data_IF_855887926600
#
_entry.id   IF_855887926600
#
_cell.length_a   1.000
_cell.length_b   1.000
_cell.length_c   1.000
_cell.angle_alpha   90.00
_cell.angle_beta   90.00
_cell.angle_gamma   90.00
#
_symmetry.space_group_name_H-M   'P 1'
#
loop_
_entity.id
_entity.type
_entity.pdbx_description
1 polymer ?
#
# COMPACT_ATOMS: atom_id res chain seq x y z
N UNK A 1 15.62 1.98 -22.32
CA UNK A 1 13.75 2.03 -21.87
C UNK A 1 13.67 2.43 -20.41
N UNK A 2 13.03 4.18 -20.89
CA UNK A 2 12.74 4.77 -19.25
C UNK A 2 12.00 3.33 -18.48
N UNK A 3 12.57 3.80 -17.08
CA UNK A 3 11.64 2.91 -16.31
C UNK A 3 10.64 3.84 -15.57
N UNK A 4 9.60 2.90 -15.86
CA UNK A 4 7.82 3.14 -15.86
C UNK A 4 7.91 4.14 -14.52
N UNK A 5 8.13 3.80 -13.62
CA UNK A 5 8.17 3.73 -12.13
C UNK A 5 9.15 4.40 -11.32
N UNK A 6 9.65 4.93 -12.23
CA UNK A 6 10.44 6.14 -11.72
C UNK A 6 10.27 7.10 -10.60
N UNK A 7 9.25 7.38 -10.89
CA UNK A 7 8.46 8.41 -9.79
C UNK A 7 8.39 7.87 -8.75
N UNK A 8 7.99 6.74 -9.00
CA UNK A 8 7.88 5.95 -7.39
C UNK A 8 8.74 5.40 -6.68
N UNK A 9 9.69 5.81 -7.15
CA UNK A 9 10.96 5.02 -6.17
C UNK A 9 12.11 6.23 -6.29
N UNK A 10 12.32 6.29 -4.55
CA UNK A 10 13.34 7.01 -4.22
C UNK A 10 12.93 7.41 -2.10
N UNK A 11 13.97 8.18 -2.03
CA UNK A 11 13.37 8.68 -1.03
C UNK A 11 12.78 10.00 -0.07
N UNK A 12 11.96 9.64 0.68
CA UNK A 12 10.61 10.90 1.01
C UNK A 12 11.95 11.96 0.45
N UNK A 13 10.73 12.77 0.44
CA UNK A 13 11.38 14.44 0.13
C UNK A 13 10.61 15.41 1.30
N UNK A 14 9.98 14.48 2.03
CA UNK A 14 8.84 15.25 3.31
C UNK A 14 9.80 14.37 4.66
N UNK A 15 9.60 15.24 5.55
CA UNK A 15 10.30 14.93 6.82
C UNK A 15 9.07 13.32 7.60
N UNK A 16 9.54 12.75 7.94
CA UNK A 16 8.93 11.53 8.85
C UNK A 16 7.80 12.33 10.00
N UNK A 17 6.78 11.26 9.85
CA UNK A 17 5.69 12.31 10.82
C UNK A 17 6.14 12.78 12.05
N UNK A 18 5.99 13.58 12.67
CA UNK A 18 6.78 13.99 13.78
C UNK A 18 5.90 13.87 15.08
N UNK A 19 5.26 13.15 15.04
CA UNK A 19 4.42 12.94 16.32
C UNK A 19 3.75 11.84 16.65
N UNK A 20 4.83 10.57 16.33
CA UNK A 20 4.24 9.34 16.73
C UNK A 20 4.84 7.79 16.11
N UNK A 21 6.10 8.14 15.77
CA UNK A 21 6.95 7.24 14.75
C UNK A 21 5.91 6.01 14.49
N UNK A 22 4.96 6.46 13.28
CA UNK A 22 3.66 5.65 12.88
C UNK A 22 4.78 4.95 11.82
N UNK A 23 4.50 3.75 12.00
CA UNK A 23 5.23 2.87 10.64
C UNK A 23 3.98 1.62 10.29
N UNK A 24 4.06 1.01 9.30
CA UNK A 24 3.39 0.31 8.33
C UNK A 24 3.52 -0.82 8.31
N UNK A 25 3.53 -2.28 8.43
CA UNK A 25 4.16 -3.82 8.61
C UNK A 25 2.80 -4.23 7.87
N UNK A 26 2.90 -5.21 6.89
CA UNK A 26 2.34 -5.88 6.09
C UNK A 26 3.02 -7.03 6.23
N UNK A 27 2.15 -8.18 6.51
CA UNK A 27 2.77 -9.64 6.91
C UNK A 27 1.98 -10.57 5.89
N UNK A 28 1.11 -10.01 4.68
CA UNK A 28 0.09 -11.05 3.58
C UNK A 28 -1.15 -10.79 4.15
N UNK A 29 -1.50 -10.96 5.15
CA UNK A 29 -2.89 -11.14 5.45
C UNK A 29 -3.35 -9.89 6.62
N UNK A 30 -2.16 -8.75 7.31
CA UNK A 30 -2.79 -7.91 7.85
C UNK A 30 -2.21 -6.86 7.52
N UNK A 31 -2.59 -5.70 7.20
CA UNK A 31 -1.37 -4.30 7.70
C UNK A 31 -2.07 -4.09 8.99
N UNK A 32 -0.87 -3.54 9.44
CA UNK A 32 -0.65 -3.10 10.89
C UNK A 32 0.09 -1.63 10.93
N UNK A 33 -0.34 -0.80 11.78
CA UNK A 33 -0.44 0.47 11.87
C UNK A 33 0.26 0.90 13.29
N UNK A 34 1.51 0.80 13.70
CA UNK A 34 1.80 1.06 14.67
C UNK A 34 2.23 2.52 14.93
N UNK A 35 2.05 3.15 16.49
CA UNK A 35 2.52 4.43 16.82
C UNK A 35 1.66 4.59 18.11
N UNK A 36 1.15 5.49 19.12
CA UNK A 36 0.69 5.59 20.62
C UNK A 36 -0.12 4.38 20.15
N UNK A 37 -1.23 4.10 19.45
CA UNK A 37 -2.01 2.83 19.56
C UNK A 37 -1.67 2.71 18.40
N UNK A 38 -2.16 0.92 18.15
CA UNK A 38 -1.47 -0.14 17.11
C UNK A 38 -3.23 -0.29 16.44
N UNK A 39 -3.13 -0.60 15.30
CA UNK A 39 -4.40 -0.52 14.52
C UNK A 39 -4.22 -1.85 13.44
N UNK A 40 -5.00 -2.87 13.23
CA UNK A 40 -4.60 -3.68 12.60
C UNK A 40 -6.16 -4.22 11.45
N UNK A 41 -5.43 -4.15 10.20
CA UNK A 41 -6.66 -3.89 9.08
C UNK A 41 -6.43 -5.31 8.52
N UNK A 42 -7.42 -6.25 8.16
CA UNK A 42 -7.65 -7.28 7.26
C UNK A 42 -7.05 -6.82 5.77
N UNK A 43 -5.80 -7.88 5.26
CA UNK A 43 -5.53 -7.50 4.01
C UNK A 43 -5.25 -8.27 3.00
N UNK A 44 -4.72 -8.22 2.03
CA UNK A 44 -4.02 -9.17 1.22
C UNK A 44 -3.81 -8.48 -0.02
N UNK A 45 -2.99 -8.85 -1.06
CA UNK A 45 -1.55 -8.79 -1.80
C UNK A 45 -1.73 -9.88 -2.98
N UNK A 46 -1.62 -9.52 -3.91
CA UNK A 46 -1.92 -10.55 -5.62
C UNK A 46 -3.16 -11.13 -5.50
N UNK A 47 -2.74 -11.67 -6.73
CA UNK A 47 -4.17 -12.86 -7.31
C UNK A 47 -3.79 -13.78 -6.77
N UNK A 48 -5.40 -14.41 -6.48
CA UNK A 48 -5.68 -15.91 -5.62
C UNK A 48 -4.88 -17.13 -6.57
N UNK A 49 -4.32 -18.53 -6.68
CA UNK A 49 -4.17 -19.29 -7.11
C UNK A 49 -5.86 -19.64 -7.71
N UNK A 50 -5.90 -20.95 -8.27
CA UNK A 50 -7.14 -21.63 -8.85
C UNK A 50 -7.82 -22.42 -8.05
N UNK A 51 -6.85 -22.40 -6.39
CA UNK A 51 -7.37 -23.22 -5.63
C UNK A 51 -7.97 -21.76 -4.28
N UNK A 52 -7.97 -20.80 -4.85
CA UNK A 52 -8.30 -19.65 -3.80
C UNK A 52 -6.96 -19.49 -3.08
N UNK A 53 -6.12 -19.60 -2.80
CA UNK A 53 -4.96 -19.15 -1.71
C UNK A 53 -4.01 -18.23 -2.70
N UNK A 54 -3.23 -17.26 -1.56
CA UNK A 54 -2.41 -16.79 -1.74
C UNK A 54 -1.34 -17.29 -2.17
N UNK A 55 -0.05 -16.64 -3.25
CA UNK A 55 0.72 -17.48 -2.65
C UNK A 55 1.92 -16.19 -2.96
N UNK A 56 2.98 -16.38 -1.83
CA UNK A 56 3.80 -15.49 -1.70
C UNK A 56 5.32 -15.43 -1.69
N UNK A 57 5.41 -16.56 -3.04
CA UNK A 57 6.89 -17.13 -2.97
C UNK A 57 7.26 -16.05 -4.01
N UNK A 58 8.81 -16.48 -3.72
CA UNK A 58 9.58 -14.98 -4.66
C UNK A 58 9.39 -15.23 -6.46
N UNK A 59 9.33 -16.59 -6.96
CA UNK A 59 8.78 -16.76 -8.28
C UNK A 59 7.00 -16.08 -8.55
N UNK A 60 6.20 -16.50 -7.60
CA UNK A 60 4.77 -15.48 -7.70
C UNK A 60 4.99 -13.72 -7.63
N UNK A 61 6.07 -13.62 -6.53
CA UNK A 61 6.65 -11.42 -6.62
C UNK A 61 7.01 -10.94 -8.05
N UNK A 62 7.52 -12.43 -8.67
CA UNK A 62 7.98 -11.63 -10.68
C UNK A 62 7.09 -11.38 -11.49
N UNK A 63 5.87 -12.00 -10.90
CA UNK A 63 4.48 -12.05 -12.07
C UNK A 63 4.27 -10.60 -12.23
N UNK A 64 4.47 -9.78 -13.03
CA UNK A 64 3.47 -8.82 -13.63
C UNK A 64 1.83 -9.44 -13.70
N UNK A 65 0.95 -8.51 -13.29
CA UNK A 65 -0.42 -8.30 -13.09
C UNK A 65 -1.06 -9.42 -12.17
N UNK A 66 -0.31 -10.47 -11.28
CA UNK A 66 -0.54 -11.06 -10.56
C UNK A 66 0.03 -11.37 -9.20
N UNK A 67 1.27 -10.71 -9.10
CA UNK A 67 2.40 -11.30 -8.24
C UNK A 67 1.98 -10.47 -7.07
N UNK A 68 2.02 -10.87 -5.74
CA UNK A 68 1.83 -9.91 -4.50
C UNK A 68 3.05 -8.99 -4.64
N UNK A 69 2.91 -7.57 -3.61
CA UNK A 69 3.84 -6.99 -3.45
C UNK A 69 5.16 -7.74 -3.19
N UNK A 70 6.38 -7.30 -3.85
CA UNK A 70 7.55 -7.59 -3.02
C UNK A 70 8.28 -7.92 -1.89
N UNK A 71 8.55 -8.29 -0.80
CA UNK A 71 9.17 -7.86 0.26
C UNK A 71 10.15 -7.15 0.55
N UNK A 72 10.10 -5.76 1.46
CA UNK A 72 11.47 -4.75 1.15
C UNK A 72 10.99 -3.37 1.93
N UNK A 73 11.40 -2.75 1.78
CA UNK A 73 10.82 -1.46 2.27
C UNK A 73 10.03 -0.28 1.48
N UNK A 74 9.35 0.34 2.17
CA UNK A 74 8.44 1.26 1.05
C UNK A 74 8.02 2.64 1.98
N UNK A 75 7.92 3.31 1.58
CA UNK A 75 6.97 4.60 2.20
C UNK A 75 5.57 4.96 1.87
N UNK A 76 4.58 5.51 2.63
CA UNK A 76 3.68 6.45 1.97
C UNK A 76 3.36 7.59 2.46
N UNK A 77 2.89 8.74 1.76
CA UNK A 77 2.52 9.82 2.26
C UNK A 77 1.42 10.29 2.15
N UNK A 78 0.68 10.18 3.26
CA UNK A 78 -0.77 11.14 3.59
C UNK A 78 -1.51 11.91 2.84
N UNK A 79 -0.44 12.82 2.78
CA UNK A 79 -1.16 13.97 1.35
C UNK A 79 -1.17 13.64 0.40
N UNK A 80 -0.75 12.62 -0.56
CA UNK A 80 -1.42 11.39 -1.56
C UNK A 80 -2.34 10.91 -1.27
N UNK A 81 -3.15 10.85 -0.36
CA UNK A 81 -4.43 9.96 -0.28
C UNK A 81 -5.01 10.47 -1.63
N UNK A 82 -5.53 9.53 -2.42
CA UNK A 82 -6.75 9.97 -3.67
C UNK A 82 -7.95 9.84 -3.09
N UNK A 83 -9.33 10.17 -3.53
CA UNK A 83 -10.56 10.27 -2.76
C UNK A 83 -11.09 10.15 -4.13
N UNK A 84 -11.96 8.99 -4.23
CA UNK A 84 -13.05 8.76 -5.69
C UNK A 84 -14.02 8.89 -5.42
N UNK A 85 -14.23 10.39 -5.84
CA UNK A 85 -15.63 11.39 -6.25
C UNK A 85 -16.48 10.91 -7.37
N UNK A 86 -17.38 11.34 -7.22
CA UNK A 86 -18.67 10.75 -8.30
C UNK A 86 -18.35 11.28 -9.61
N UNK A 87 -17.58 11.77 -10.36
CA UNK A 87 -16.98 12.07 -11.88
C UNK A 87 -16.11 11.63 -11.75
N UNK A 88 -15.15 10.69 -11.08
CA UNK A 88 -14.06 9.78 -11.59
C UNK A 88 -14.50 8.06 -11.77
N UNK A 89 -13.99 7.71 -12.85
CA UNK A 89 -14.04 6.98 -13.78
C UNK A 89 -13.75 5.81 -13.41
N UNK A 90 -12.90 5.99 -12.01
CA UNK A 90 -12.42 4.98 -11.46
C UNK A 90 -13.92 3.89 -10.86
N UNK A 91 -13.91 2.41 -11.43
CA UNK A 91 -14.47 1.76 -10.30
C UNK A 91 -14.44 1.19 -9.03
N UNK A 92 -15.57 1.76 -8.29
CA UNK A 92 -15.36 1.48 -7.08
C UNK A 92 -15.19 0.32 -6.18
N UNK A 93 -15.49 -0.76 -6.88
CA UNK A 93 -15.45 -2.03 -6.85
C UNK A 93 -13.59 -2.30 -6.71
N UNK A 94 -13.33 -2.00 -7.50
CA UNK A 94 -11.68 -2.19 -8.08
C UNK A 94 -10.87 -1.28 -6.91
N UNK A 95 -11.39 -0.36 -6.52
CA UNK A 95 -9.89 0.67 -5.99
C UNK A 95 -11.02 1.13 -4.40
N UNK A 96 -12.56 1.31 -4.12
CA UNK A 96 -13.17 1.68 -3.32
C UNK A 96 -12.71 3.12 -3.01
N UNK A 97 -13.31 3.60 -2.03
CA UNK A 97 -13.47 5.30 -2.24
C UNK A 97 -12.16 5.96 -1.58
N UNK A 98 -11.03 4.97 -1.70
CA UNK A 98 -9.52 6.07 -1.31
C UNK A 98 -8.36 5.00 -1.82
N UNK A 99 -7.61 5.62 -1.87
CA UNK A 99 -6.36 4.96 -2.56
C UNK A 99 -5.08 5.96 -1.85
N UNK A 100 -4.26 5.22 -1.92
CA UNK A 100 -3.12 6.05 -1.62
C UNK A 100 -1.83 5.39 -2.31
N UNK A 101 -0.83 5.81 -3.02
CA UNK A 101 0.18 5.21 -3.59
C UNK A 101 1.72 5.18 -2.18
N UNK A 102 1.86 3.77 -2.94
CA UNK A 102 3.26 3.21 -2.11
C UNK A 102 4.21 3.36 -3.06
N UNK A 103 5.30 3.75 -1.96
CA UNK A 103 6.75 4.55 -2.98
C UNK A 103 8.05 3.06 -2.75
N UNK A 104 8.87 3.07 -3.42
CA UNK A 104 9.43 2.38 -3.17
C UNK A 104 11.01 2.69 -2.81
N UNK A 105 11.41 2.46 -1.43
CA UNK A 105 12.50 3.09 -0.83
C UNK A 105 14.07 2.63 -2.22
N UNK A 106 14.92 3.50 -1.78
CA UNK A 106 16.17 2.77 -2.98
C UNK A 106 16.64 1.27 -2.25
N UNK A 107 16.98 0.32 -3.49
CA UNK A 107 17.91 -0.51 -2.37
C UNK A 107 16.59 -2.09 -2.17
N UNK A 108 15.27 -1.70 -2.50
CA UNK A 108 13.96 -2.52 -2.45
C UNK A 108 14.14 -3.20 -3.75
N UNK A 109 14.41 -4.46 -3.59
CA UNK A 109 13.87 -5.23 -5.10
C UNK A 109 12.33 -5.68 -5.24
N UNK A 110 12.13 -5.27 -6.39
CA UNK A 110 10.71 -5.21 -7.06
C UNK A 110 10.60 -5.98 -8.46
N UNK A 111 11.78 -6.46 -8.66
CA UNK A 111 12.08 -7.22 -10.11
C UNK A 111 11.11 -6.88 -11.26
N UNK A 112 11.49 -4.58 -11.31
CA UNK A 112 11.21 -4.18 -12.25
C UNK A 112 9.83 -3.68 -12.32
N UNK A 113 8.96 -4.05 -11.62
CA UNK A 113 7.44 -3.85 -10.78
C UNK A 113 7.72 -3.01 -9.96
N UNK A 114 6.20 -1.93 -10.28
CA UNK A 114 5.77 -0.62 -9.43
C UNK A 114 4.41 -0.24 -9.46
N UNK A 115 3.91 0.72 -9.22
CA UNK A 115 2.45 1.28 -9.52
C UNK A 115 1.50 0.88 -8.45
N UNK A 116 2.43 0.47 -7.13
CA UNK A 116 1.69 -0.08 -5.91
C UNK A 116 1.08 0.70 -5.01
N UNK A 117 -0.07 0.66 -4.69
CA UNK A 117 -1.32 1.11 -3.75
C UNK A 117 -1.53 0.38 -2.37
N UNK A 118 -1.93 1.02 -1.51
CA UNK A 118 -2.83 0.49 -0.26
C UNK A 118 -4.69 1.26 -1.20
N UNK A 119 -5.42 0.14 -0.92
CA UNK A 119 -6.67 0.41 -1.40
C UNK A 119 -7.61 -0.17 -0.79
N UNK A 120 -9.45 0.14 -1.09
CA UNK A 120 -10.32 -1.22 -0.81
C UNK A 120 -11.03 -1.04 -1.79
N UNK A 121 -11.94 -1.73 -1.90
CA UNK A 121 -12.71 -2.06 -3.07
C UNK A 121 -13.36 -4.05 -2.74
N UNK A 122 -14.25 -4.26 -3.56
CA UNK A 122 -14.59 -5.99 -2.95
C UNK A 122 -14.05 -6.47 -4.07
N UNK A 123 -13.17 -6.55 -4.81
CA UNK A 123 -12.30 -6.99 -5.71
C UNK A 123 -10.91 -7.67 -4.79
N UNK A 124 -10.79 -8.97 -4.66
CA UNK A 124 -9.67 -9.16 -3.73
C UNK A 124 -8.41 -9.52 -5.13
N UNK A 125 -7.82 -9.31 -4.62
CA UNK A 125 -6.50 -9.35 -5.46
C UNK A 125 -5.60 -8.59 -6.54
N UNK A 126 -4.70 -7.78 -6.13
CA UNK A 126 -4.32 -6.69 -7.05
C UNK A 126 -2.97 -6.96 -7.56
N UNK A 127 -2.64 -6.70 -8.48
CA UNK A 127 -1.29 -6.83 -9.00
C UNK A 127 -0.01 -6.16 -8.29
N UNK A 128 -0.30 -6.23 -7.29
CA UNK A 128 0.84 -5.93 -6.33
C UNK A 128 0.63 -4.89 -4.99
N UNK A 129 -0.92 -4.71 -5.56
CA UNK A 129 -1.37 -3.69 -4.52
C UNK A 129 -1.46 -4.19 -2.92
N UNK A 130 -1.76 -3.58 -1.98
CA UNK A 130 -2.31 -4.03 -0.24
C UNK A 130 -3.98 -3.64 -0.62
N UNK A 131 -4.32 -4.47 -0.69
CA UNK A 131 -5.78 -4.28 -0.61
C UNK A 131 -6.36 -4.45 0.87
N UNK A 132 -7.18 -3.59 1.70
CA UNK A 132 -8.01 -3.72 2.61
C UNK A 132 -9.32 -4.11 2.79
N UNK A 133 -9.86 -4.28 1.32
CA UNK A 133 -11.58 -4.16 1.33
C UNK A 133 -12.29 -2.83 1.98
N UNK A 134 -13.09 -3.56 2.73
CA UNK A 134 -14.02 -2.62 3.54
C UNK A 134 -13.27 -1.70 5.06
N UNK A 135 -12.30 -2.43 5.22
CA UNK A 135 -11.20 -1.77 6.27
C UNK A 135 -10.70 -0.57 5.73
N UNK A 136 -10.34 -0.19 4.52
CA UNK A 136 -9.88 1.02 3.77
C UNK A 136 -10.20 2.14 4.66
N UNK A 137 -11.66 2.76 4.86
CA UNK A 137 -12.09 3.78 5.30
C UNK A 137 -11.86 4.01 6.93
N UNK A 138 -11.86 2.84 7.62
CA UNK A 138 -11.00 3.03 9.05
C UNK A 138 -9.52 3.23 9.01
N UNK A 139 -8.94 2.50 8.04
CA UNK A 139 -7.56 3.15 7.84
C UNK A 139 -7.54 4.74 7.53
N UNK A 140 -8.08 5.07 6.15
CA UNK A 140 -8.05 6.05 6.27
C UNK A 140 -8.42 7.90 7.18
N UNK A 141 -9.14 6.71 8.50
CA UNK A 141 -9.16 7.79 9.56
C UNK A 141 -8.38 7.87 10.50
N UNK A 142 -7.81 6.41 10.73
CA UNK A 142 -7.12 6.17 11.35
C UNK A 142 -5.55 7.19 11.62
N UNK A 143 -5.26 7.31 9.55
CA UNK A 143 -4.05 7.81 9.10
C UNK A 143 -4.27 9.42 8.96
N UNK A 144 -5.36 9.58 9.07
CA UNK A 144 -5.68 11.22 9.35
C UNK A 144 -5.45 11.91 10.62
N UNK A 145 -5.89 10.97 11.28
CA UNK A 145 -5.77 11.22 12.91
C UNK A 145 -4.40 11.31 13.01
N UNK A 146 -3.37 10.25 12.86
CA UNK A 146 -1.97 10.12 12.95
C UNK A 146 -1.46 11.11 12.63
N UNK A 147 -1.59 11.57 11.25
CA UNK A 147 -1.02 12.99 10.28
C UNK A 147 -1.66 13.85 10.45
N UNK A 148 -2.79 14.34 11.25
CA UNK A 148 -3.40 15.63 11.62
C UNK A 148 -2.43 16.45 11.84
N UNK A 149 -1.20 16.67 12.46
CA UNK A 149 -0.42 18.05 12.64
C UNK A 149 0.85 18.02 11.38
N UNK A 150 0.65 17.74 10.87
CA UNK A 150 1.48 17.03 9.57
C UNK A 150 1.08 16.40 8.36
N UNK A 151 0.01 16.86 7.35
CA UNK A 151 -0.32 16.10 6.79
C UNK A 151 0.84 15.40 5.68
N UNK A 152 1.93 16.47 5.40
CA UNK A 152 3.20 16.72 4.31
C UNK A 152 4.48 15.77 4.81
N UNK A 153 4.01 14.65 5.50
CA UNK A 153 5.46 13.89 6.04
C UNK A 153 4.84 12.07 5.53
N UNK A 154 6.06 11.58 5.23
CA UNK A 154 6.49 10.03 5.31
C UNK A 154 5.98 9.15 6.25
N UNK A 155 5.50 8.16 6.19
CA UNK A 155 5.21 6.97 6.90
C UNK A 155 6.02 5.50 6.30
N UNK A 156 6.73 5.16 7.27
CA UNK A 156 7.46 3.91 6.48
C UNK A 156 6.79 2.73 6.17
N UNK A 157 6.62 1.74 5.27
CA UNK A 157 6.00 0.67 5.45
C UNK A 157 6.90 -0.64 4.83
N UNK A 158 6.97 -1.54 6.04
CA UNK A 158 7.60 -2.47 5.98
C UNK A 158 6.62 -3.90 5.26
N UNK A 159 7.01 -4.31 4.30
CA UNK A 159 6.51 -5.67 3.58
C UNK A 159 7.41 -7.16 4.02
N UNK A 160 6.83 -8.18 4.71
CA UNK A 160 7.38 -9.39 5.55
C UNK A 160 6.45 -10.39 5.09
N UNK A 161 6.91 -11.77 4.88
CA UNK A 161 5.77 -12.79 4.71
C UNK A 161 6.19 -13.85 5.01
#
# INVERSE_FOLDING_TARGET
MSDRYASERGSPRVPACPRSQVFLNFNGRFLTMSGPTSRIYAAVSGRTDSGGKFDYSSMRQRKDGVGPIPPGQYWIEPSQMWENHWYNFAPRAAWGDHRITIHVYPGTQTYGRGGFFIHGGTHAGSAGCINLHAGMESFVRDLKEAATSSPDCNIPLTVRY
#
